data_IF_457953407341
#
_entry.id   IF_457953407341
#
_cell.length_a   1.000
_cell.length_b   1.000
_cell.length_c   1.000
_cell.angle_alpha   90.00
_cell.angle_beta   90.00
_cell.angle_gamma   90.00
#
_symmetry.space_group_name_H-M   'P 1'
#
loop_
_entity.id
_entity.type
_entity.pdbx_description
1 polymer ?
#
# COMPACT_ATOMS: atom_id res chain seq x y z
N UNK A 1 -59.60 27.61 41.09
CA UNK A 1 -59.14 28.22 39.60
C UNK A 1 -60.36 27.73 39.22
N UNK A 2 -60.87 29.15 38.01
CA UNK A 2 -62.32 29.14 37.47
C UNK A 2 -61.68 28.26 35.96
N UNK A 3 -62.62 27.09 35.75
CA UNK A 3 -63.01 26.75 34.61
C UNK A 3 -62.19 27.49 33.23
N UNK A 4 -62.47 28.87 32.93
CA UNK A 4 -61.75 29.50 32.45
C UNK A 4 -60.01 29.88 32.20
N UNK A 5 -59.49 29.56 33.82
CA UNK A 5 -58.27 29.17 33.44
C UNK A 5 -57.65 28.22 33.09
N UNK A 6 -58.37 27.29 33.18
CA UNK A 6 -57.93 25.79 32.84
C UNK A 6 -57.60 25.93 31.53
N UNK A 7 -58.39 26.20 30.88
CA UNK A 7 -58.84 26.29 29.57
C UNK A 7 -57.84 27.19 28.75
N UNK A 8 -57.48 28.24 29.34
CA UNK A 8 -56.18 29.36 29.00
C UNK A 8 -55.15 28.54 28.96
N UNK A 9 -54.77 27.89 29.83
CA UNK A 9 -53.55 27.58 30.69
C UNK A 9 -53.30 26.40 29.66
N UNK A 10 -54.67 25.65 29.00
CA UNK A 10 -54.69 24.27 28.45
C UNK A 10 -53.99 25.15 26.45
N UNK A 11 -54.59 25.71 26.23
CA UNK A 11 -54.09 26.41 24.98
C UNK A 11 -52.82 27.21 25.29
N UNK A 12 -52.52 27.45 25.89
CA UNK A 12 -51.25 28.24 26.36
C UNK A 12 -50.04 27.06 26.00
N UNK A 13 -50.33 26.11 26.76
CA UNK A 13 -49.44 24.80 26.51
C UNK A 13 -49.33 24.04 25.40
N UNK A 14 -50.48 23.90 24.74
CA UNK A 14 -51.09 23.19 23.41
C UNK A 14 -49.76 24.68 22.27
N UNK A 15 -49.84 25.90 22.09
CA UNK A 15 -49.26 26.86 21.76
C UNK A 15 -47.65 27.10 21.86
N UNK A 16 -47.37 26.77 23.55
CA UNK A 16 -45.91 26.47 23.63
C UNK A 16 -45.19 25.55 22.79
N UNK A 17 -46.03 24.29 23.08
CA UNK A 17 -45.12 22.76 22.49
C UNK A 17 -45.24 22.78 21.31
N UNK A 18 -46.31 23.60 20.47
CA UNK A 18 -45.81 24.26 18.99
C UNK A 18 -44.82 24.69 18.58
N UNK A 19 -44.34 25.84 19.25
CA UNK A 19 -43.55 26.67 18.89
C UNK A 19 -42.20 26.12 19.67
N UNK A 20 -42.47 25.39 20.49
CA UNK A 20 -41.02 24.56 20.81
C UNK A 20 -40.72 24.00 19.97
N UNK A 21 -41.58 23.05 19.64
CA UNK A 21 -41.51 21.69 17.84
C UNK A 21 -40.95 22.25 17.26
N UNK A 22 -41.12 23.67 16.93
CA UNK A 22 -41.26 24.16 15.48
C UNK A 22 -39.53 25.00 15.71
N UNK A 23 -39.15 25.52 17.08
CA UNK A 23 -37.88 25.90 17.15
C UNK A 23 -37.16 24.70 17.00
N UNK A 24 -36.93 23.78 18.12
CA UNK A 24 -36.23 22.51 17.85
C UNK A 24 -36.18 21.87 17.02
N UNK A 25 -37.49 21.66 15.75
CA UNK A 25 -37.07 21.04 14.61
C UNK A 25 -35.97 21.76 13.80
N UNK A 26 -36.07 23.16 13.35
CA UNK A 26 -35.10 24.02 12.69
C UNK A 26 -33.72 24.17 13.33
N UNK A 27 -33.55 23.86 14.76
CA UNK A 27 -32.25 24.03 15.24
C UNK A 27 -31.49 22.43 15.13
N UNK A 28 -32.52 21.10 15.32
CA UNK A 28 -32.03 19.47 15.21
C UNK A 28 -31.56 19.18 13.78
N UNK A 29 -32.80 20.27 12.93
CA UNK A 29 -32.34 20.26 11.33
C UNK A 29 -30.99 20.67 10.61
N UNK A 30 -30.63 21.83 11.68
CA UNK A 30 -29.40 22.44 11.00
C UNK A 30 -28.11 21.73 12.02
N UNK A 31 -28.53 21.26 13.32
CA UNK A 31 -27.30 20.20 13.57
C UNK A 31 -27.57 18.66 12.99
N UNK A 32 -28.57 18.16 12.12
CA UNK A 32 -27.97 17.26 11.25
C UNK A 32 -27.49 17.31 10.47
N UNK A 33 -27.88 18.29 9.39
CA UNK A 33 -26.65 18.87 8.90
C UNK A 33 -25.52 18.76 8.99
N UNK A 34 -25.02 19.91 10.03
CA UNK A 34 -23.58 19.83 10.50
C UNK A 34 -22.96 18.54 10.90
N UNK A 35 -23.56 17.68 11.45
CA UNK A 35 -22.96 16.13 11.98
C UNK A 35 -23.12 15.38 10.70
N UNK A 36 -23.94 15.17 9.67
CA UNK A 36 -23.50 14.62 8.69
C UNK A 36 -22.15 15.44 7.48
N UNK A 37 -22.02 16.60 7.35
CA UNK A 37 -21.05 17.61 6.94
C UNK A 37 -20.02 17.18 8.00
N UNK A 38 -19.46 16.98 9.05
CA UNK A 38 -18.44 16.93 9.98
C UNK A 38 -18.19 15.68 9.60
N UNK A 39 -19.17 14.62 9.70
CA UNK A 39 -18.82 13.38 9.49
C UNK A 39 -17.73 12.91 8.43
N UNK A 40 -18.80 13.83 6.98
CA UNK A 40 -18.20 13.26 5.93
C UNK A 40 -16.50 13.89 5.76
N UNK A 41 -16.55 14.54 6.51
CA UNK A 41 -15.22 15.93 6.21
C UNK A 41 -14.04 15.28 7.74
N UNK A 42 -14.25 14.71 8.37
CA UNK A 42 -13.78 13.65 9.05
C UNK A 42 -13.16 12.40 8.68
N UNK A 43 -14.84 11.81 8.15
CA UNK A 43 -14.00 10.29 6.76
C UNK A 43 -13.19 10.74 5.77
N UNK A 44 -12.91 11.83 5.18
CA UNK A 44 -12.34 12.68 4.29
C UNK A 44 -10.77 12.75 4.77
N UNK A 45 -10.81 13.56 6.24
CA UNK A 45 -9.17 13.93 6.38
C UNK A 45 -8.91 12.72 7.29
N UNK A 46 -9.42 12.28 8.08
CA UNK A 46 -8.79 11.94 9.24
C UNK A 46 -9.70 9.89 9.57
N UNK A 47 -9.63 9.05 8.78
CA UNK A 47 -10.58 7.97 9.37
C UNK A 47 -10.67 7.64 10.29
N UNK A 48 -8.99 7.67 11.35
CA UNK A 48 -9.10 7.09 12.92
C UNK A 48 -9.97 7.89 13.82
N UNK A 49 -10.41 9.00 13.61
CA UNK A 49 -11.04 9.95 14.31
C UNK A 49 -12.90 9.37 14.54
N UNK A 50 -13.46 8.73 13.53
CA UNK A 50 -14.43 8.35 13.50
C UNK A 50 -15.16 8.23 14.70
N UNK A 51 -14.99 7.13 15.49
CA UNK A 51 -15.43 7.51 16.52
C UNK A 51 -16.00 8.37 17.53
N UNK A 52 -15.16 9.32 17.33
CA UNK A 52 -15.18 10.39 18.13
C UNK A 52 -16.19 11.69 18.01
N UNK A 53 -16.50 11.27 16.40
CA UNK A 53 -17.40 12.05 16.38
C UNK A 53 -18.93 11.94 16.50
N UNK A 54 -18.85 10.70 17.11
CA UNK A 54 -20.10 9.80 17.89
C UNK A 54 -20.42 11.25 19.05
N UNK A 55 -19.37 11.27 19.59
CA UNK A 55 -19.68 12.36 20.94
C UNK A 55 -20.36 13.90 20.70
N UNK A 56 -20.09 14.49 19.12
CA UNK A 56 -20.98 15.43 18.86
C UNK A 56 -22.45 15.08 19.17
N UNK A 57 -23.26 14.09 18.61
CA UNK A 57 -24.52 13.49 19.29
C UNK A 57 -24.70 14.26 20.97
N UNK A 58 -24.03 13.85 21.72
CA UNK A 58 -24.00 14.44 23.02
C UNK A 58 -24.14 15.64 23.29
N UNK A 59 -23.38 16.38 21.99
CA UNK A 59 -23.57 17.68 21.62
C UNK A 59 -24.73 18.68 21.65
N UNK A 60 -25.89 17.81 20.75
CA UNK A 60 -27.43 18.10 20.95
C UNK A 60 -27.93 18.17 22.09
N UNK A 61 -27.68 17.72 23.08
CA UNK A 61 -28.74 18.41 24.58
C UNK A 61 -28.72 19.28 25.14
N UNK A 62 -27.66 19.64 24.83
CA UNK A 62 -27.47 21.89 25.37
C UNK A 62 -28.02 22.26 24.36
N UNK A 63 -28.28 21.88 22.98
CA UNK A 63 -29.15 22.93 22.00
C UNK A 63 -30.26 22.43 22.23
N UNK A 64 -31.03 21.11 22.89
CA UNK A 64 -32.29 21.40 23.02
C UNK A 64 -33.12 21.71 24.17
N UNK A 65 -31.71 21.75 25.23
CA UNK A 65 -31.79 22.93 26.45
C UNK A 65 -32.08 24.26 25.96
N UNK A 66 -31.19 24.93 25.24
CA UNK A 66 -31.23 26.25 25.07
C UNK A 66 -32.11 26.70 24.02
N UNK A 67 -32.61 25.97 23.40
CA UNK A 67 -34.25 25.67 22.04
C UNK A 67 -35.22 25.99 23.46
N UNK A 68 -35.32 25.36 24.91
CA UNK A 68 -36.07 25.17 25.30
C UNK A 68 -36.08 26.40 26.58
N UNK A 69 -35.28 26.75 26.81
CA UNK A 69 -34.74 27.87 27.69
C UNK A 69 -35.47 29.00 26.94
N UNK A 70 -34.99 29.33 25.37
CA UNK A 70 -35.34 30.73 24.62
C UNK A 70 -36.17 30.41 24.12
N UNK A 71 -37.50 29.12 24.06
CA UNK A 71 -38.64 29.13 24.08
C UNK A 71 -39.34 29.48 25.48
N UNK A 72 -39.55 29.18 26.89
CA UNK A 72 -39.42 30.11 27.88
C UNK A 72 -39.51 31.29 27.74
N UNK A 73 -38.73 32.04 27.09
CA UNK A 73 -38.24 33.61 27.23
C UNK A 73 -39.13 34.16 26.46
N UNK A 74 -39.75 33.42 25.36
CA UNK A 74 -40.88 33.89 24.70
C UNK A 74 -41.98 33.76 24.89
N UNK A 75 -42.37 33.83 26.05
CA UNK A 75 -43.35 33.96 26.79
C UNK A 75 -44.88 34.78 26.38
N UNK A 76 -45.84 34.11 25.73
CA UNK A 76 -46.97 34.91 25.20
C UNK A 76 -48.08 35.60 26.17
N UNK A 77 -48.14 36.57 26.25
CA UNK A 77 -48.54 37.97 27.28
C UNK A 77 -50.14 36.81 27.28
N UNK A 78 -50.80 36.97 28.62
CA UNK A 78 -52.19 35.83 28.59
C UNK A 78 -53.15 36.89 27.88
N UNK A 79 -52.78 38.37 27.37
CA UNK A 79 -53.67 38.88 26.70
C UNK A 79 -53.81 38.65 25.23
N UNK A 80 -52.38 38.38 24.80
CA UNK A 80 -52.06 37.67 23.62
C UNK A 80 -53.15 36.31 23.14
N UNK A 81 -52.84 35.49 24.27
CA UNK A 81 -53.61 34.50 24.06
C UNK A 81 -54.85 34.54 24.42
N UNK A 82 -55.93 34.73 24.69
CA UNK A 82 -56.80 35.52 25.11
C UNK A 82 -57.75 36.15 23.64
N UNK A 83 -57.07 37.21 22.74
CA UNK A 83 -57.19 37.63 21.88
C UNK A 83 -57.18 36.62 20.72
N UNK A 84 -55.95 35.99 20.63
CA UNK A 84 -55.93 34.54 19.81
C UNK A 84 -56.92 34.07 19.78
N UNK A 85 -57.73 33.25 21.02
CA UNK A 85 -58.70 32.42 21.34
C UNK A 85 -59.82 33.27 21.09
N UNK A 86 -59.98 34.72 20.86
CA UNK A 86 -61.17 35.14 20.42
C UNK A 86 -61.39 35.49 19.31
N UNK A 87 -60.22 35.66 18.43
CA UNK A 87 -60.59 35.55 17.19
C UNK A 87 -60.84 34.47 16.89
N UNK A 88 -59.84 33.10 16.75
CA UNK A 88 -60.65 31.74 16.04
C UNK A 88 -61.84 31.34 16.45
N UNK A 89 -62.15 32.09 17.82
CA UNK A 89 -63.70 31.25 18.57
C UNK A 89 -64.71 32.65 17.48
N UNK A 90 -64.53 33.90 16.72
CA UNK A 90 -65.26 34.74 16.87
C UNK A 90 -66.06 35.02 17.92
N UNK A 91 -65.48 35.41 18.91
CA UNK A 91 -66.74 35.58 20.51
C UNK A 91 -66.66 36.95 20.09
N UNK A 92 -66.39 37.63 19.55
CA UNK A 92 -66.52 39.29 19.50
C UNK A 92 -66.05 40.18 21.01
N UNK A 93 -64.80 39.75 21.49
CA UNK A 93 -64.31 40.32 22.46
C UNK A 93 -64.53 39.28 23.91
N UNK A 94 -65.87 38.64 23.72
CA UNK A 94 -66.43 38.06 24.69
C UNK A 94 -65.02 37.21 26.03
N UNK A 95 -64.74 37.05 25.50
CA UNK A 95 -63.05 36.46 26.43
C UNK A 95 -62.20 37.43 26.63
N UNK A 96 -61.79 38.56 26.00
CA UNK A 96 -61.07 39.84 26.17
C UNK A 96 -62.00 40.57 27.26
N UNK A 97 -63.60 40.47 27.26
CA UNK A 97 -64.29 41.11 28.68
C UNK A 97 -64.82 40.19 30.12
N UNK A 98 -64.53 38.89 29.47
CA UNK A 98 -64.46 38.21 30.79
C UNK A 98 -63.03 38.37 31.78
N UNK A 99 -61.54 38.46 31.13
CA UNK A 99 -60.74 38.28 31.30
C UNK A 99 -60.67 39.89 31.99
N UNK A 100 -61.12 40.93 31.96
CA UNK A 100 -61.59 42.59 33.03
C UNK A 100 -62.70 42.51 33.97
N UNK A 101 -63.83 41.57 33.50
CA UNK A 101 -64.78 41.46 34.19
C UNK A 101 -65.60 40.21 34.73
N UNK A 102 -65.07 39.45 35.47
CA UNK A 102 -65.57 38.30 35.97
C UNK A 102 -67.15 37.93 35.83
N UNK A 103 -68.23 37.84 34.87
CA UNK A 103 -69.27 37.86 35.38
C UNK A 103 -70.14 36.06 35.40
N UNK A 104 -70.71 35.79 36.32
CA UNK A 104 -71.15 34.56 36.55
C UNK A 104 -72.20 33.97 34.74
N UNK A 105 -72.93 35.06 34.27
CA UNK A 105 -74.08 35.12 33.25
C UNK A 105 -73.31 34.63 31.83
N UNK A 106 -71.89 34.97 31.86
CA UNK A 106 -71.41 35.28 31.09
C UNK A 106 -70.43 33.75 31.06
N UNK A 107 -69.90 33.30 32.29
CA UNK A 107 -68.94 32.13 32.50
C UNK A 107 -70.02 30.72 31.78
N UNK A 108 -71.61 31.11 31.90
CA UNK A 108 -72.50 29.84 31.61
C UNK A 108 -72.63 29.98 30.10
N UNK A 109 -72.46 31.13 29.29
CA UNK A 109 -72.56 30.95 28.17
C UNK A 109 -71.46 30.68 27.44
N UNK A 110 -70.35 30.74 27.78
CA UNK A 110 -69.03 29.96 27.90
C UNK A 110 -68.77 28.51 27.59
N UNK A 111 -69.48 27.95 28.99
CA UNK A 111 -69.97 26.87 28.98
C UNK A 111 -70.48 25.77 27.72
N UNK A 112 -71.60 26.31 27.62
CA UNK A 112 -72.40 26.31 26.10
C UNK A 112 -71.56 25.69 25.17
N UNK A 113 -70.60 26.52 24.78
CA UNK A 113 -70.02 27.03 23.43
C UNK A 113 -68.93 25.86 23.37
N UNK A 114 -68.45 24.93 24.74
CA UNK A 114 -67.23 24.12 24.47
C UNK A 114 -66.97 22.84 23.51
N UNK A 115 -67.90 22.71 22.80
CA UNK A 115 -67.62 21.77 21.80
C UNK A 115 -66.95 22.69 20.51
N UNK A 116 -67.42 23.73 20.60
CA UNK A 116 -66.91 24.82 19.35
C UNK A 116 -65.36 25.34 19.60
N UNK A 117 -65.24 25.57 20.79
CA UNK A 117 -63.78 25.43 22.05
C UNK A 117 -63.47 24.08 21.50
N UNK A 118 -63.23 22.96 21.96
CA UNK A 118 -62.35 21.69 21.35
C UNK A 118 -61.97 21.68 19.92
N UNK A 119 -62.92 22.26 19.03
CA UNK A 119 -62.91 22.28 17.53
C UNK A 119 -62.06 23.13 17.18
N UNK A 120 -62.01 24.64 17.83
CA UNK A 120 -60.87 25.81 17.64
C UNK A 120 -59.50 25.21 17.77
N UNK A 121 -58.87 24.67 18.80
CA UNK A 121 -57.92 24.19 19.50
C UNK A 121 -57.34 23.86 18.77
N UNK A 122 -55.59 24.47 18.10
CA UNK A 122 -54.81 24.72 17.00
C UNK A 122 -54.68 23.13 17.53
N UNK A 123 -54.88 21.89 16.53
CA UNK A 123 -54.04 20.63 16.39
C UNK A 123 -52.91 20.56 15.62
N UNK A 124 -52.12 19.80 16.76
CA UNK A 124 -50.92 19.58 16.33
C UNK A 124 -50.94 18.34 15.42
N UNK A 125 -49.91 18.96 14.10
CA UNK A 125 -49.63 18.94 13.02
C UNK A 125 -48.00 18.18 12.88
N UNK A 126 -47.61 16.51 13.55
CA UNK A 126 -46.80 15.99 13.64
C UNK A 126 -46.19 15.91 12.17
N UNK A 127 -46.87 15.35 11.36
CA UNK A 127 -46.34 15.58 9.46
C UNK A 127 -45.91 16.48 9.20
N UNK A 128 -45.81 17.55 9.71
CA UNK A 128 -44.97 18.95 8.95
C UNK A 128 -43.60 18.95 9.57
N UNK A 129 -43.37 18.87 11.18
CA UNK A 129 -42.20 18.20 11.68
C UNK A 129 -41.77 17.26 11.10
N UNK A 130 -42.02 15.59 10.98
CA UNK A 130 -41.31 14.88 10.34
C UNK A 130 -41.05 14.89 8.71
N UNK A 131 -42.10 16.27 8.32
CA UNK A 131 -41.28 15.93 6.84
C UNK A 131 -40.09 16.79 6.80
N UNK A 132 -40.01 17.80 7.53
CA UNK A 132 -39.18 18.70 7.79
C UNK A 132 -37.64 17.74 8.38
N UNK A 133 -37.52 17.06 9.13
CA UNK A 133 -37.04 16.41 9.53
C UNK A 133 -36.29 15.07 8.84
N UNK A 134 -36.84 14.69 8.15
CA UNK A 134 -36.98 13.58 6.82
C UNK A 134 -35.84 13.68 5.86
N UNK A 135 -35.20 15.22 5.31
CA UNK A 135 -34.21 15.00 4.90
C UNK A 135 -32.72 15.11 5.12
N UNK A 136 -32.87 15.97 6.47
CA UNK A 136 -31.76 15.99 7.71
C UNK A 136 -31.59 15.10 8.16
N UNK A 137 -32.22 13.45 8.42
CA UNK A 137 -32.08 12.39 9.21
C UNK A 137 -31.73 11.56 7.76
N UNK A 138 -32.57 11.26 6.91
CA UNK A 138 -31.67 10.76 5.65
C UNK A 138 -30.40 11.26 5.67
N UNK A 139 -29.99 12.50 5.39
CA UNK A 139 -28.77 12.54 4.75
C UNK A 139 -27.45 12.71 5.96
N UNK A 140 -27.88 12.54 7.08
CA UNK A 140 -27.17 12.04 8.18
C UNK A 140 -26.51 10.47 8.37
N UNK A 141 -27.90 10.05 7.98
CA UNK A 141 -27.76 8.52 8.13
C UNK A 141 -26.79 8.06 6.68
N UNK A 142 -26.93 8.66 5.38
CA UNK A 142 -26.35 8.47 4.44
C UNK A 142 -24.93 8.99 4.16
N UNK A 143 -24.58 9.73 5.24
CA UNK A 143 -23.12 10.34 5.50
C UNK A 143 -22.70 9.13 6.76
N UNK A 144 -23.21 8.32 7.30
CA UNK A 144 -22.78 7.04 8.44
C UNK A 144 -22.26 6.04 7.13
N UNK A 145 -23.32 5.59 6.24
CA UNK A 145 -22.98 4.62 5.17
C UNK A 145 -22.22 5.16 4.11
N UNK A 146 -21.71 6.19 3.79
CA UNK A 146 -21.29 6.46 2.99
C UNK A 146 -19.85 5.77 3.14
N UNK A 147 -19.42 5.04 2.42
CA UNK A 147 -18.31 4.09 2.11
C UNK A 147 -17.26 4.88 3.02
N UNK A 148 -16.06 4.05 4.23
CA UNK A 148 -15.08 4.75 4.31
C UNK A 148 -14.18 4.81 2.69
N UNK A 149 -13.83 5.97 2.40
CA UNK A 149 -12.78 5.96 1.97
C UNK A 149 -11.47 5.53 2.17
N UNK A 150 -10.86 3.93 2.15
CA UNK A 150 -9.92 3.19 2.40
C UNK A 150 -9.15 3.84 1.80
N UNK A 151 -8.53 5.28 2.14
CA UNK A 151 -6.84 5.93 1.89
C UNK A 151 -6.49 4.56 2.86
N UNK A 152 -6.09 3.63 1.90
CA UNK A 152 -5.44 2.25 2.04
C UNK A 152 -4.13 2.95 2.68
N UNK A 153 -3.56 3.04 3.06
CA UNK A 153 -2.34 3.25 2.98
C UNK A 153 -1.45 2.07 2.23
N UNK A 154 -1.23 2.59 1.01
CA UNK A 154 -0.60 1.76 0.06
C UNK A 154 0.44 0.51 1.13
N UNK A 155 -0.13 -0.38 1.20
CA UNK A 155 -0.02 -1.66 1.39
C UNK A 155 1.80 -1.28 1.46
N UNK A 156 2.55 -1.45 2.54
CA UNK A 156 3.76 -2.10 2.17
C UNK A 156 3.84 -3.64 1.71
N UNK A 157 3.92 -3.33 0.44
CA UNK A 157 3.83 -4.62 -0.26
C UNK A 157 5.16 -5.08 -0.30
N UNK A 158 5.29 -5.95 0.44
CA UNK A 158 6.58 -6.08 0.74
C UNK A 158 6.78 -6.79 -0.48
N UNK A 159 7.76 -6.36 -1.05
CA UNK A 159 8.34 -6.47 -2.44
C UNK A 159 8.53 -7.54 -2.69
N UNK A 160 7.73 -8.57 -3.05
CA UNK A 160 8.08 -10.19 -3.42
C UNK A 160 8.53 -10.10 -4.63
N UNK A 161 8.27 -9.49 -5.69
CA UNK A 161 8.98 -9.36 -6.95
C UNK A 161 10.61 -8.82 -6.82
N UNK A 162 11.14 -7.41 -6.36
CA UNK A 162 12.16 -7.05 -5.71
C UNK A 162 12.84 -8.35 -5.42
N UNK A 163 12.36 -9.46 -4.12
CA UNK A 163 13.18 -10.09 -3.12
C UNK A 163 13.35 -10.86 -4.11
N UNK A 164 12.28 -11.85 -4.88
CA UNK A 164 13.18 -12.56 -6.08
C UNK A 164 13.40 -12.80 -7.14
N UNK A 165 13.66 -10.99 -7.69
CA UNK A 165 14.57 -10.68 -8.42
C UNK A 165 15.79 -10.76 -7.85
N UNK A 166 16.39 -10.14 -6.81
CA UNK A 166 17.61 -10.12 -6.06
C UNK A 166 17.64 -11.26 -5.53
N UNK A 167 17.00 -12.77 -4.94
CA UNK A 167 17.47 -13.67 -4.36
C UNK A 167 17.82 -14.69 -5.91
N UNK A 168 17.19 -14.52 -6.69
CA UNK A 168 17.91 -15.12 -8.50
C UNK A 168 19.14 -14.79 -8.81
N UNK A 169 19.59 -13.07 -8.67
CA UNK A 169 20.70 -12.86 -8.97
C UNK A 169 21.67 -13.33 -8.11
N UNK A 170 21.14 -13.58 -6.47
CA UNK A 170 22.39 -14.49 -6.13
C UNK A 170 22.40 -15.66 -6.06
N UNK A 171 21.49 -16.39 -6.25
CA UNK A 171 21.58 -17.83 -6.63
C UNK A 171 22.35 -17.83 -7.89
N UNK A 172 22.54 -17.19 -9.20
CA UNK A 172 23.40 -17.04 -10.12
C UNK A 172 24.42 -16.74 -9.76
N UNK A 173 25.15 -16.00 -8.96
CA UNK A 173 26.12 -15.33 -8.47
C UNK A 173 26.70 -16.50 -7.74
N UNK A 174 26.05 -17.30 -7.01
CA UNK A 174 26.43 -18.41 -6.75
C UNK A 174 26.66 -19.64 -7.44
N UNK A 175 26.18 -19.77 -8.34
CA UNK A 175 26.44 -20.87 -8.92
C UNK A 175 27.58 -20.27 -10.35
N UNK A 176 27.73 -19.09 -10.20
CA UNK A 176 29.32 -18.54 -11.24
C UNK A 176 29.78 -18.51 -10.02
N UNK A 177 29.88 -18.67 -9.38
CA UNK A 177 30.88 -18.49 -8.24
C UNK A 177 31.29 -20.48 -7.89
N UNK A 178 30.87 -20.84 -8.42
CA UNK A 178 31.28 -22.70 -8.63
C UNK A 178 32.17 -23.03 -9.58
N UNK A 179 32.27 -22.00 -10.81
CA UNK A 179 33.05 -22.09 -11.72
C UNK A 179 34.57 -21.24 -11.48
N UNK A 180 35.39 -22.04 -11.27
CA UNK A 180 36.63 -21.77 -10.65
C UNK A 180 37.34 -21.22 -11.62
N UNK A 181 37.56 -20.20 -13.02
CA UNK A 181 37.54 -18.95 -13.28
C UNK A 181 37.46 -18.15 -13.53
N UNK A 182 36.38 -17.66 -12.72
CA UNK A 182 36.00 -16.21 -12.63
C UNK A 182 36.86 -15.23 -11.36
N UNK A 183 36.84 -14.31 -11.69
CA UNK A 183 38.42 -13.07 -10.88
C UNK A 183 37.16 -13.00 -9.47
N UNK A 184 37.81 -13.39 -8.66
CA UNK A 184 37.33 -13.15 -7.18
C UNK A 184 37.55 -11.81 -6.61
N UNK A 185 37.76 -11.12 -7.03
CA UNK A 185 37.58 -9.58 -6.95
C UNK A 185 36.33 -8.69 -7.28
N UNK A 186 35.88 -9.36 -8.99
CA UNK A 186 35.23 -8.62 -9.64
C UNK A 186 34.06 -9.48 -9.10
N UNK A 187 33.77 -10.74 -8.15
CA UNK A 187 32.64 -11.02 -8.02
C UNK A 187 32.03 -10.68 -6.58
N UNK A 188 32.92 -10.27 -5.95
CA UNK A 188 32.89 -9.69 -4.36
C UNK A 188 32.08 -8.41 -4.61
N UNK A 189 32.95 -7.40 -5.60
CA UNK A 189 31.97 -6.50 -5.58
C UNK A 189 30.30 -6.08 -6.05
N UNK A 190 30.09 -7.16 -7.10
CA UNK A 190 28.88 -7.25 -7.57
C UNK A 190 27.79 -8.07 -6.80
N UNK A 191 28.50 -9.16 -5.47
CA UNK A 191 28.08 -9.80 -4.31
C UNK A 191 27.47 -8.88 -3.91
N UNK A 192 27.98 -7.49 -3.22
CA UNK A 192 27.68 -6.67 -2.29
C UNK A 192 27.34 -5.37 -3.22
N UNK A 193 26.94 -5.58 -4.55
CA UNK A 193 25.97 -4.68 -4.64
C UNK A 193 24.67 -5.15 -4.93
N UNK A 194 24.69 -6.45 -5.43
CA UNK A 194 23.37 -7.42 -5.10
C UNK A 194 22.49 -7.03 -3.73
N UNK A 195 23.35 -7.92 -2.51
CA UNK A 195 22.87 -7.10 -1.58
C UNK A 195 22.00 -5.65 -1.34
N UNK A 196 22.98 -5.04 -1.20
CA UNK A 196 23.10 -3.35 -0.79
C UNK A 196 21.02 -3.04 -1.84
N UNK A 197 21.30 -3.56 -2.61
CA UNK A 197 19.80 -3.17 -3.70
C UNK A 197 19.07 -4.38 -3.02
N UNK A 198 19.00 -5.32 -2.53
CA UNK A 198 18.01 -6.45 -1.73
C UNK A 198 17.75 -6.13 -0.64
N UNK A 199 18.73 -5.52 -0.30
CA UNK A 199 18.37 -4.24 1.46
C UNK A 199 17.50 -3.31 1.29
N UNK A 200 17.84 -2.04 0.06
CA UNK A 200 16.74 -1.28 -0.54
C UNK A 200 15.70 -1.31 -0.90
N UNK A 201 15.62 -2.93 -1.63
CA UNK A 201 14.18 -3.13 -2.15
C UNK A 201 13.57 -3.87 -0.93
N UNK A 202 13.88 -4.14 0.05
CA UNK A 202 12.95 -4.70 1.24
C UNK A 202 12.83 -3.34 2.13
N UNK A 203 13.37 -1.88 2.00
CA UNK A 203 12.64 -0.69 2.84
C UNK A 203 11.79 -0.33 1.90
N UNK A 204 12.23 -0.17 0.95
CA UNK A 204 11.04 0.95 -0.38
C UNK A 204 10.49 0.12 -1.09
N UNK A 205 9.34 0.39 -2.25
CA UNK A 205 9.46 -0.01 -3.25
C UNK A 205 10.07 -0.09 -4.45
N UNK A 206 10.34 -0.69 -5.47
CA UNK A 206 11.21 -0.40 -6.58
C UNK A 206 10.80 0.59 -6.73
N UNK A 207 11.45 1.32 -7.39
CA UNK A 207 11.53 3.05 -8.40
C UNK A 207 11.99 2.48 -9.79
N UNK A 208 11.59 3.20 -10.55
CA UNK A 208 12.07 2.48 -12.00
C UNK A 208 13.18 2.82 -11.72
N UNK A 209 14.42 3.44 -11.04
CA UNK A 209 15.47 3.37 -11.29
C UNK A 209 16.59 2.20 -10.43
N UNK A 210 15.80 1.70 -9.46
CA UNK A 210 16.25 0.21 -9.00
C UNK A 210 15.44 -1.04 -10.17
N UNK A 211 14.81 -1.23 -10.42
CA UNK A 211 14.95 -1.52 -12.08
C UNK A 211 15.71 -1.54 -13.17
N UNK A 212 16.35 -0.52 -13.25
CA UNK A 212 16.98 -0.62 -14.50
C UNK A 212 18.47 -0.34 -13.98
N UNK A 213 18.91 -0.23 -12.42
CA UNK A 213 19.79 -1.10 -11.93
C UNK A 213 19.91 -2.62 -11.76
N UNK A 214 18.93 -3.06 -11.47
CA UNK A 214 18.84 -4.40 -11.62
C UNK A 214 19.03 -4.62 -12.62
N UNK A 215 18.32 -4.71 -13.58
CA UNK A 215 19.01 -4.91 -15.11
C UNK A 215 20.33 -4.98 -15.84
N UNK A 216 20.75 -3.63 -15.17
CA UNK A 216 22.55 -3.30 -15.12
C UNK A 216 22.96 -4.67 -14.71
N UNK A 217 22.52 -5.06 -13.71
CA UNK A 217 23.37 -5.85 -13.05
C UNK A 217 23.12 -7.22 -13.34
N UNK A 218 22.14 -7.78 -13.83
CA UNK A 218 21.82 -8.87 -14.78
C UNK A 218 22.89 -8.63 -15.98
N UNK A 219 22.05 -7.64 -16.52
CA UNK A 219 23.53 -7.10 -18.42
C UNK A 219 25.23 -7.81 -17.83
N UNK A 220 25.65 -6.59 -16.94
CA UNK A 220 27.13 -7.24 -15.87
C UNK A 220 27.25 -8.83 -16.04
N UNK A 221 26.29 -9.45 -15.49
CA UNK A 221 26.62 -10.99 -15.28
C UNK A 221 26.50 -11.97 -16.78
N UNK A 222 25.86 -11.27 -17.66
CA UNK A 222 25.55 -12.00 -18.58
C UNK A 222 27.12 -11.51 -19.53
N UNK A 223 27.43 -10.44 -19.47
CA UNK A 223 28.50 -10.21 -20.10
C UNK A 223 29.62 -10.75 -19.85
N UNK A 224 29.44 -10.93 -18.60
CA UNK A 224 30.53 -11.63 -17.68
C UNK A 224 30.54 -13.18 -18.29
N UNK A 225 29.16 -13.88 -18.23
CA UNK A 225 29.34 -15.30 -18.50
C UNK A 225 29.93 -15.50 -19.89
N UNK A 226 29.37 -14.46 -21.05
CA UNK A 226 29.78 -14.55 -22.45
C UNK A 226 31.26 -14.58 -22.77
N UNK A 227 31.88 -13.83 -21.75
CA UNK A 227 33.15 -13.82 -21.83
C UNK A 227 34.12 -14.48 -21.46
N UNK A 228 33.82 -15.72 -20.03
CA UNK A 228 34.29 -16.53 -19.95
C UNK A 228 33.85 -17.61 -20.24
N UNK A 229 33.23 -17.75 -21.03
CA UNK A 229 32.91 -18.68 -22.75
C UNK A 229 33.80 -18.67 -23.51
N UNK A 230 33.37 -17.79 -23.96
CA UNK A 230 34.89 -16.89 -25.00
C UNK A 230 36.17 -17.51 -24.57
N UNK A 231 36.66 -17.13 -23.48
CA UNK A 231 38.18 -17.18 -23.07
C UNK A 231 38.27 -18.98 -22.55
N UNK A 232 37.00 -19.88 -22.12
CA UNK A 232 36.94 -21.07 -22.39
C UNK A 232 37.23 -21.57 -23.67
N UNK A 233 36.24 -21.66 -25.09
CA UNK A 233 36.67 -21.69 -26.02
C UNK A 233 38.39 -21.37 -26.57
N UNK A 234 38.52 -20.20 -26.25
CA UNK A 234 40.11 -19.92 -26.67
C UNK A 234 41.21 -21.32 -26.39
N UNK A 235 40.48 -21.67 -24.78
CA UNK A 235 41.57 -21.90 -24.10
C UNK A 235 41.36 -23.62 -24.36
N UNK A 236 40.19 -24.25 -24.74
CA UNK A 236 39.61 -25.68 -25.43
C UNK A 236 40.30 -25.14 -27.04
N UNK A 237 40.67 -24.62 -27.67
CA UNK A 237 41.08 -24.88 -29.08
C UNK A 237 43.03 -24.49 -28.97
N UNK A 238 43.27 -23.98 -27.59
CA UNK A 238 44.54 -23.58 -27.97
C UNK A 238 45.54 -24.99 -27.44
N UNK A 239 44.28 -25.54 -26.25
CA UNK A 239 45.07 -26.91 -25.72
C UNK A 239 44.68 -28.22 -26.74
N UNK A 240 43.70 -28.22 -27.99
CA UNK A 240 43.88 -29.21 -28.64
C UNK A 240 44.75 -29.12 -29.78
N UNK A 241 45.03 -27.46 -30.18
CA UNK A 241 46.32 -27.53 -30.83
C UNK A 241 47.27 -27.60 -30.24
N UNK A 242 47.70 -27.33 -29.49
CA UNK A 242 48.99 -27.85 -28.43
C UNK A 242 48.91 -29.55 -28.53
N UNK A 243 48.22 -30.05 -28.02
CA UNK A 243 48.23 -31.47 -28.17
C UNK A 243 48.26 -32.31 -29.45
N UNK A 244 47.45 -31.58 -30.31
CA UNK A 244 47.89 -32.00 -31.72
C UNK A 244 49.12 -31.95 -32.31
N UNK A 245 50.06 -30.77 -31.94
CA UNK A 245 50.99 -30.42 -32.56
C UNK A 245 52.28 -31.50 -31.42
N UNK A 246 51.66 -32.02 -30.43
CA UNK A 246 52.66 -32.81 -29.46
C UNK A 246 52.51 -34.54 -30.44
N UNK A 247 51.74 -34.78 -30.85
CA UNK A 247 51.61 -36.00 -31.65
C UNK A 247 52.56 -36.25 -32.83
N UNK A 248 53.25 -37.26 -33.46
CA UNK A 248 54.32 -37.37 -34.47
C UNK A 248 53.57 -37.06 -35.81
N UNK A 249 52.12 -37.08 -36.14
CA UNK A 249 51.49 -37.27 -36.50
C UNK A 249 50.81 -35.42 -37.33
N UNK A 250 51.30 -34.31 -36.22
CA UNK A 250 50.84 -33.44 -36.17
C UNK A 250 51.28 -32.21 -36.79
N UNK A 251 50.32 -31.47 -37.91
CA UNK A 251 50.08 -30.24 -38.55
C UNK A 251 51.70 -29.05 -37.72
N UNK A 252 52.81 -28.73 -38.75
CA UNK A 252 53.52 -27.84 -38.55
C UNK A 252 53.10 -26.48 -37.66
N UNK A 253 52.94 -26.22 -36.67
CA UNK A 253 52.12 -24.96 -36.09
C UNK A 253 53.86 -24.31 -36.13
N UNK A 254 53.52 -22.55 -36.93
CA UNK A 254 54.57 -21.94 -36.91
C UNK A 254 55.33 -22.05 -35.46
N UNK A 255 56.81 -21.86 -35.25
CA UNK A 255 57.47 -21.36 -33.47
C UNK A 255 56.68 -20.61 -33.00
N UNK A 256 56.27 -19.49 -33.74
CA UNK A 256 55.41 -18.07 -32.93
C UNK A 256 54.29 -18.53 -32.50
N UNK A 257 53.17 -19.07 -32.88
CA UNK A 257 52.21 -19.27 -32.96
C UNK A 257 51.99 -20.63 -31.71
N UNK A 258 52.95 -21.46 -31.55
CA UNK A 258 53.03 -22.58 -30.75
C UNK A 258 53.11 -21.89 -29.38
N UNK A 259 54.42 -20.63 -29.55
CA UNK A 259 54.37 -19.80 -27.64
C UNK A 259 53.48 -19.36 -27.91
N UNK A 260 52.38 -18.39 -28.83
CA UNK A 260 51.43 -18.12 -28.10
C UNK A 260 50.60 -18.74 -27.34
N UNK A 261 49.85 -19.73 -27.86
CA UNK A 261 49.11 -20.61 -27.50
C UNK A 261 49.53 -21.70 -25.94
N UNK A 262 50.60 -21.36 -26.22
CA UNK A 262 51.34 -21.84 -24.62
C UNK A 262 51.27 -20.79 -23.47
N UNK A 263 51.83 -19.84 -24.46
CA UNK A 263 51.77 -18.16 -23.28
C UNK A 263 49.97 -18.30 -22.63
N UNK A 264 49.38 -18.44 -23.39
CA UNK A 264 47.63 -18.02 -23.41
C UNK A 264 46.98 -19.62 -22.14
N UNK A 265 47.71 -20.66 -22.64
CA UNK A 265 47.31 -21.88 -21.37
C UNK A 265 48.23 -21.75 -20.43
N UNK A 266 49.09 -20.82 -20.29
CA UNK A 266 49.86 -20.84 -19.12
C UNK A 266 49.14 -19.68 -18.23
N UNK A 267 48.72 -18.36 -19.02
CA UNK A 267 48.46 -17.47 -18.04
C UNK A 267 46.86 -17.88 -17.62
N UNK A 268 46.10 -18.77 -18.15
CA UNK A 268 44.90 -19.80 -17.85
C UNK A 268 45.36 -20.39 -16.64
N UNK A 269 46.52 -21.08 -16.50
CA UNK A 269 47.03 -22.14 -15.74
C UNK A 269 47.42 -21.30 -14.12
N UNK A 270 48.34 -20.06 -14.50
CA UNK A 270 48.49 -19.17 -13.48
C UNK A 270 47.01 -18.78 -12.63
N UNK A 271 46.28 -18.40 -13.34
CA UNK A 271 44.85 -18.12 -12.68
C UNK A 271 44.16 -18.69 -12.13
N UNK A 272 43.95 -19.98 -12.86
CA UNK A 272 43.84 -21.33 -11.56
C UNK A 272 44.33 -21.66 -10.46
N UNK A 273 45.96 -21.86 -10.73
CA UNK A 273 46.78 -21.53 -9.94
C UNK A 273 46.78 -20.32 -8.15
N UNK A 274 45.83 -19.31 -8.81
CA UNK A 274 45.89 -18.39 -8.07
C UNK A 274 44.48 -17.92 -7.47
N UNK A 275 43.56 -18.57 -8.21
CA UNK A 275 42.47 -19.24 -7.69
C UNK A 275 42.32 -20.14 -6.16
N UNK A 276 41.30 -19.94 -4.95
CA UNK A 276 41.30 -20.73 -4.33
C UNK A 276 40.76 -22.12 -4.17
N UNK A 277 40.08 -22.59 -5.84
CA UNK A 277 39.62 -23.53 -5.63
C UNK A 277 40.75 -24.70 -6.35
N UNK A 278 41.55 -25.12 -6.43
CA UNK A 278 42.52 -25.60 -6.50
C UNK A 278 42.25 -27.11 -6.18
N UNK A 279 41.60 -27.70 -5.12
CA UNK A 279 40.85 -28.42 -4.58
C UNK A 279 39.76 -29.62 -5.41
N UNK A 280 39.15 -28.60 -6.81
CA UNK A 280 38.45 -29.31 -7.67
C UNK A 280 39.21 -29.78 -9.30
N UNK A 281 40.10 -29.94 -9.17
CA UNK A 281 41.42 -29.71 -10.58
C UNK A 281 41.54 -31.31 -10.04
N UNK A 282 41.61 -31.81 -11.21
CA UNK A 282 42.32 -33.61 -11.21
C UNK A 282 43.40 -33.28 -10.67
N UNK A 283 44.11 -34.34 -9.77
CA UNK A 283 44.57 -34.79 -8.91
C UNK A 283 45.98 -34.35 -9.81
N UNK A 284 46.50 -35.10 -10.88
CA UNK A 284 47.74 -34.84 -11.48
C UNK A 284 47.60 -32.90 -11.93
N UNK A 285 46.39 -32.64 -12.54
CA UNK A 285 47.29 -31.24 -12.86
C UNK A 285 47.22 -30.11 -11.78
N UNK A 286 46.05 -30.41 -10.17
CA UNK A 286 47.09 -29.89 -8.88
C UNK A 286 47.98 -30.10 -8.57
N UNK A 287 48.79 -31.56 -8.65
CA UNK A 287 50.33 -31.83 -8.61
C UNK A 287 50.94 -30.99 -9.23
N UNK A 288 51.08 -31.15 -10.56
CA UNK A 288 51.94 -30.58 -11.42
C UNK A 288 51.59 -28.67 -11.51
N UNK A 289 50.99 -27.88 -10.98
CA UNK A 289 50.31 -26.55 -10.64
C UNK A 289 50.80 -26.54 -9.30
N UNK A 290 50.96 -27.28 -8.45
CA UNK A 290 51.69 -27.28 -6.81
C UNK A 290 53.00 -26.98 -6.94
N UNK A 291 53.48 -27.91 -8.02
CA UNK A 291 55.03 -28.27 -8.25
C UNK A 291 55.80 -26.86 -9.10
N UNK A 292 54.57 -26.32 -10.23
CA UNK A 292 54.87 -25.11 -10.81
C UNK A 292 54.90 -24.11 -9.56
N UNK A 293 54.21 -24.21 -8.94
CA UNK A 293 53.77 -23.05 -7.67
C UNK A 293 55.30 -22.76 -7.07
N UNK A 294 56.30 -24.44 -6.67
CA UNK A 294 57.25 -24.43 -5.56
C UNK A 294 58.74 -24.20 -6.80
N UNK A 295 58.49 -24.53 -7.79
CA UNK A 295 59.33 -24.34 -8.77
C UNK A 295 59.70 -22.67 -9.14
N UNK A 296 58.43 -22.02 -9.00
CA UNK A 296 59.01 -20.23 -9.57
C UNK A 296 58.76 -20.22 -11.35
N UNK A 297 58.47 -21.56 -11.83
CA UNK A 297 58.34 -21.78 -13.81
C UNK A 297 57.31 -22.33 -13.69
N UNK A 298 56.32 -21.61 -14.31
CA UNK A 298 55.44 -22.38 -15.15
C UNK A 298 55.94 -22.68 -16.64
N UNK A 299 56.09 -23.62 -17.05
CA UNK A 299 56.82 -24.24 -17.92
C UNK A 299 55.59 -25.70 -18.04
N UNK A 300 55.61 -25.84 -19.88
CA UNK A 300 54.71 -27.20 -19.37
C UNK A 300 55.84 -27.96 -19.54
N UNK A 301 55.52 -29.68 -19.08
CA UNK A 301 56.77 -30.72 -19.14
C UNK A 301 57.24 -30.81 -20.28
N UNK A 302 58.40 -30.73 -20.33
CA UNK A 302 59.22 -31.52 -21.29
C UNK A 302 59.48 -32.71 -21.85
N UNK A 303 58.67 -33.58 -20.90
CA UNK A 303 58.31 -35.19 -21.61
C UNK A 303 57.06 -35.16 -22.05
N UNK A 304 56.91 -35.88 -23.29
CA UNK A 304 55.70 -35.65 -24.74
C UNK A 304 54.70 -36.46 -23.99
N UNK A 305 54.74 -37.48 -23.54
CA UNK A 305 53.96 -38.40 -23.22
C UNK A 305 52.95 -37.28 -21.73
N UNK A 306 53.73 -36.82 -20.84
CA UNK A 306 53.52 -36.21 -19.51
C UNK A 306 52.39 -35.01 -20.16
N UNK A 307 52.78 -34.44 -21.30
CA UNK A 307 52.48 -32.95 -21.99
C UNK A 307 50.83 -33.14 -22.34
N UNK A 308 50.85 -34.31 -23.45
CA UNK A 308 49.73 -34.22 -23.91
C UNK A 308 49.14 -34.96 -22.91
N UNK A 309 48.90 -35.95 -21.69
CA UNK A 309 48.39 -36.56 -20.64
C UNK A 309 47.50 -35.42 -19.93
N UNK A 310 48.93 -34.18 -19.36
CA UNK A 310 48.21 -32.73 -18.73
C UNK A 310 47.00 -31.78 -19.92
N UNK A 311 47.54 -32.32 -21.13
CA UNK A 311 46.67 -31.60 -22.49
C UNK A 311 45.01 -32.02 -22.18
N UNK A 312 45.54 -33.22 -22.20
CA UNK A 312 44.25 -34.24 -22.36
C UNK A 312 43.49 -33.91 -20.45
N UNK A 313 43.97 -33.83 -19.61
CA UNK A 313 43.10 -33.82 -18.21
C UNK A 313 42.47 -32.39 -18.35
N UNK A 314 43.17 -31.07 -18.93
CA UNK A 314 42.90 -29.49 -19.45
C UNK A 314 41.53 -29.73 -20.14
N UNK A 315 41.60 -30.71 -21.48
CA UNK A 315 40.73 -30.14 -22.63
C UNK A 315 39.39 -31.31 -21.68
N UNK A 316 39.23 -32.45 -21.28
CA UNK A 316 38.08 -32.89 -20.12
C UNK A 316 37.64 -32.14 -19.07
N UNK A 317 38.66 -31.11 -18.41
CA UNK A 317 37.92 -30.18 -17.64
C UNK A 317 37.44 -29.57 -18.12
N UNK A 318 37.88 -28.47 -19.12
CA UNK A 318 37.21 -27.32 -19.84
C UNK A 318 35.89 -27.43 -20.46
N UNK A 319 35.82 -28.66 -21.28
CA UNK A 319 34.72 -29.91 -21.60
C UNK A 319 33.61 -29.67 -20.63
N UNK A 320 34.13 -29.95 -19.35
CA UNK A 320 32.81 -29.97 -18.36
C UNK A 320 32.60 -28.86 -17.63
N UNK A 321 33.71 -27.59 -17.76
CA UNK A 321 32.93 -26.21 -17.11
C UNK A 321 32.37 -25.53 -18.41
N UNK A 322 32.52 -25.87 -19.64
CA UNK A 322 31.75 -25.59 -20.47
C UNK A 322 30.48 -25.77 -20.73
N UNK A 323 30.27 -27.34 -20.13
CA UNK A 323 28.73 -27.97 -20.31
C UNK A 323 27.86 -27.15 -18.87
N UNK A 324 29.00 -26.42 -17.93
CA UNK A 324 28.19 -25.74 -16.97
C UNK A 324 27.81 -24.72 -17.47
N UNK A 325 28.54 -23.96 -17.63
CA UNK A 325 28.50 -22.65 -18.11
C UNK A 325 26.98 -22.39 -19.41
N UNK A 326 26.86 -23.58 -20.21
CA UNK A 326 25.61 -23.41 -20.88
C UNK A 326 24.03 -23.38 -20.08
N UNK A 327 24.62 -24.56 -19.49
CA UNK A 327 23.33 -24.90 -18.34
C UNK A 327 23.25 -23.31 -17.28
N UNK A 328 24.49 -22.71 -16.84
CA UNK A 328 23.96 -21.55 -16.47
C UNK A 328 23.47 -20.01 -17.18
N UNK A 329 23.66 -20.21 -18.23
CA UNK A 329 23.33 -19.12 -19.46
C UNK A 329 21.93 -19.37 -19.76
N UNK A 330 21.45 -20.90 -20.05
CA UNK A 330 19.56 -20.99 -20.05
C UNK A 330 18.89 -21.04 -18.71
N UNK A 331 19.45 -20.54 -17.59
CA UNK A 331 19.28 -20.67 -16.66
C UNK A 331 18.86 -18.69 -16.25
N UNK A 332 19.78 -18.02 -17.23
CA UNK A 332 19.77 -16.20 -17.46
C UNK A 332 18.74 -16.24 -18.37
N UNK A 333 18.19 -17.08 -19.24
CA UNK A 333 17.89 -16.45 -20.51
C UNK A 333 16.07 -16.45 -19.98
N UNK A 334 15.34 -15.09 -19.88
CA UNK A 334 13.47 -15.62 -19.52
C UNK A 334 13.18 -16.56 -20.83
N UNK A 335 12.33 -17.37 -20.86
CA UNK A 335 11.44 -17.81 -20.95
C UNK A 335 10.86 -16.72 -22.66
N UNK A 336 10.44 -17.14 -23.57
CA UNK A 336 10.30 -16.04 -24.65
C UNK A 336 8.83 -16.43 -24.54
N UNK A 337 8.22 -15.93 -23.98
CA UNK A 337 6.66 -15.82 -23.66
C UNK A 337 6.42 -15.03 -22.27
N UNK A 338 6.75 -14.39 -21.60
CA UNK A 338 6.60 -13.52 -20.34
C UNK A 338 6.23 -12.19 -20.42
N UNK A 339 5.10 -11.97 -21.58
CA UNK A 339 4.65 -10.14 -21.30
C UNK A 339 3.36 -10.05 -20.33
#
# INVERSE_FOLDING_TARGET
>A
MTVQQEWIDRVRRRIRIALWAEFLADWLAALLICLGGATLLVKLIWPSLWPDVLWLTIASLPIGLAAWLTSRRQQWSVREAVALLDTQLKAGGLLMTLAEVPSASWQDRLAQSEEKWRACLPRWRPVRLVRRLALPIVFAVGACFAPLREASPTPILQNTAGQQASQRLVELLEQMEESPLVEEKAEHELREQIEQLAEQTRREPLSREKWEALDALQERLRNRLDSTSQNLDRLRSAAAALSAAATEDGTELTPEQAQELEQDVLKALERLAKSRRLSELPPRLREALQQMRSSGSFRLPSDPKLREQMLSDLKDFLDREAERLEQLREKVEPAPGGT
#
